data_IF_563862422241
#
_entry.id   IF_563862422241
#
_cell.length_a   1.000
_cell.length_b   1.000
_cell.length_c   1.000
_cell.angle_alpha   90.00
_cell.angle_beta   90.00
_cell.angle_gamma   90.00
#
_symmetry.space_group_name_H-M   'P 1'
#
loop_
_entity.id
_entity.type
_entity.pdbx_description
1 polymer ?
#
# COMPACT_ATOMS: atom_id res chain seq x y z
N UNK A 1 6.32 -7.71 12.42
CA UNK A 1 5.46 -7.24 11.35
C UNK A 1 6.44 -7.66 9.72
N UNK A 2 5.72 -8.07 9.06
CA UNK A 2 5.96 -8.22 7.74
C UNK A 2 5.64 -7.00 7.18
N UNK A 3 6.31 -6.85 5.54
CA UNK A 3 6.74 -5.89 4.40
C UNK A 3 5.01 -5.43 3.94
N UNK A 4 4.10 -6.25 4.16
CA UNK A 4 2.41 -6.10 3.77
C UNK A 4 1.56 -5.62 4.99
N UNK A 5 1.79 -5.83 6.39
CA UNK A 5 1.61 -5.30 7.07
C UNK A 5 2.21 -3.79 7.81
N UNK A 6 3.07 -3.34 7.75
CA UNK A 6 3.42 -2.23 7.44
C UNK A 6 3.06 -1.17 6.82
N UNK A 7 2.64 -1.95 5.12
CA UNK A 7 2.26 -1.06 4.42
C UNK A 7 0.83 -0.75 4.49
N UNK A 8 0.11 -1.60 5.15
CA UNK A 8 -1.61 -1.80 5.21
C UNK A 8 -1.48 -0.70 6.74
N UNK A 9 -0.90 -0.65 7.55
CA UNK A 9 -0.93 0.08 8.74
C UNK A 9 -0.85 1.39 7.62
N UNK A 10 0.71 2.01 6.93
CA UNK A 10 0.75 3.02 6.50
C UNK A 10 -0.31 3.53 5.83
N UNK A 11 -1.10 2.79 4.89
CA UNK A 11 -2.22 2.91 4.13
C UNK A 11 -3.58 3.44 4.81
N UNK A 12 -3.61 2.58 5.95
CA UNK A 12 -5.21 3.36 7.26
C UNK A 12 -4.88 4.54 7.49
N UNK A 13 -3.42 5.01 7.86
CA UNK A 13 -2.87 6.09 8.69
C UNK A 13 -3.12 7.47 7.72
N UNK A 14 -2.84 7.04 6.02
CA UNK A 14 -3.02 7.68 4.94
C UNK A 14 -4.46 8.35 5.01
N UNK A 15 -5.95 7.20 4.85
CA UNK A 15 -6.74 7.34 4.73
C UNK A 15 -7.39 7.70 5.93
N UNK A 16 -6.93 7.65 7.14
CA UNK A 16 -7.08 8.45 8.33
C UNK A 16 -6.75 10.01 8.25
N UNK A 17 -6.03 10.33 7.93
CA UNK A 17 -5.98 12.06 7.69
C UNK A 17 -6.36 12.47 6.37
N UNK A 18 -6.45 11.41 5.25
CA UNK A 18 -7.70 12.27 4.50
C UNK A 18 -9.22 12.05 4.53
N UNK A 19 -9.50 12.18 5.84
CA UNK A 19 -10.83 12.30 6.01
C UNK A 19 -11.02 13.36 6.55
N UNK A 20 -10.07 13.90 7.11
CA UNK A 20 -9.85 15.59 7.58
C UNK A 20 -10.39 16.55 6.68
N UNK A 21 -11.96 17.29 7.09
CA UNK A 21 -12.48 17.97 6.04
C UNK A 21 -11.47 19.22 5.85
N UNK A 22 -10.52 19.37 7.03
CA UNK A 22 -9.47 20.86 7.06
C UNK A 22 -8.82 20.54 6.23
N UNK A 23 -7.81 19.27 5.93
CA UNK A 23 -7.05 18.90 5.44
C UNK A 23 -6.56 20.06 4.00
N UNK A 24 -5.26 20.91 3.99
CA UNK A 24 -4.94 21.55 2.78
C UNK A 24 -4.91 20.73 1.68
N UNK A 25 -5.39 21.45 0.48
CA UNK A 25 -5.48 20.14 -0.90
C UNK A 25 -4.16 19.90 -1.51
N UNK A 26 -2.94 20.56 -1.28
CA UNK A 26 -1.35 20.17 -1.45
C UNK A 26 -1.46 18.75 -0.35
N UNK A 27 -1.67 18.84 0.49
CA UNK A 27 -1.40 17.60 1.30
C UNK A 27 -2.03 16.64 1.48
N UNK A 28 -3.95 16.73 0.99
CA UNK A 28 -4.48 15.40 -0.05
C UNK A 28 -3.77 15.33 -1.09
N UNK A 29 -3.19 15.94 -2.28
CA UNK A 29 -2.98 15.20 -3.13
C UNK A 29 -1.20 14.84 -3.06
N UNK A 30 -0.37 15.25 -2.18
CA UNK A 30 0.92 14.23 -1.71
C UNK A 30 0.14 12.95 -0.65
N UNK A 31 -0.50 12.98 0.13
CA UNK A 31 -0.91 11.60 0.68
C UNK A 31 -1.67 10.69 -0.09
N UNK A 32 -2.72 11.48 -1.23
CA UNK A 32 -3.09 10.55 -2.14
C UNK A 32 -1.65 10.05 -3.32
N UNK A 33 -0.54 10.63 -3.61
CA UNK A 33 -0.15 9.94 -3.99
C UNK A 33 1.13 9.16 -3.41
N UNK A 34 1.50 9.52 -2.35
CA UNK A 34 2.20 8.46 -1.29
C UNK A 34 1.17 6.65 -1.36
N UNK A 35 -0.26 7.14 -1.27
CA UNK A 35 -0.96 5.82 -1.05
C UNK A 35 -1.15 5.43 -2.32
N UNK A 36 -1.02 5.61 -3.85
CA UNK A 36 -0.97 5.34 -5.05
C UNK A 36 0.27 4.36 -5.26
N UNK A 37 1.38 4.84 -4.48
CA UNK A 37 2.96 3.97 -4.34
C UNK A 37 3.12 3.00 -3.83
N UNK A 38 2.48 2.90 -2.44
CA UNK A 38 2.10 2.02 -1.78
C UNK A 38 1.17 0.97 -1.64
N UNK A 39 0.14 1.07 -2.53
CA UNK A 39 -0.66 0.30 -3.02
C UNK A 39 0.17 -0.78 -4.27
N UNK A 40 0.84 0.00 -5.31
CA UNK A 40 1.49 -0.38 -6.28
C UNK A 40 2.58 -1.00 -5.77
N UNK A 41 2.88 -0.99 -4.45
CA UNK A 41 4.48 -1.77 -3.96
C UNK A 41 3.88 -3.07 -3.60
N UNK A 42 2.91 -2.96 -3.02
CA UNK A 42 2.42 -3.79 -2.05
C UNK A 42 1.69 -4.81 -3.26
N UNK A 43 1.22 -4.31 -4.28
CA UNK A 43 0.60 -5.25 -5.68
C UNK A 43 1.91 -5.88 -6.21
N UNK A 44 2.90 -5.17 -6.36
CA UNK A 44 4.32 -6.04 -7.00
C UNK A 44 4.68 -7.40 -6.01
N UNK A 45 4.80 -6.90 -4.46
CA UNK A 45 5.25 -8.07 -3.65
C UNK A 45 4.32 -9.27 -3.75
N UNK A 46 2.66 -8.87 -3.75
CA UNK A 46 2.03 -9.88 -3.15
C UNK A 46 1.89 -11.02 -4.88
N UNK A 47 2.36 -10.36 -6.04
CA UNK A 47 2.37 -10.93 -6.95
C UNK A 47 3.95 -11.26 -7.33
N UNK A 48 4.93 -11.34 -6.63
CA UNK A 48 6.19 -11.75 -6.97
C UNK A 48 6.06 -13.17 -5.51
N UNK A 49 5.47 -12.98 -4.86
CA UNK A 49 5.18 -13.88 -3.52
C UNK A 49 3.89 -15.28 -4.37
N UNK A 50 3.03 -14.61 -5.18
CA UNK A 50 2.27 -15.55 -5.76
C UNK A 50 2.90 -16.22 -6.36
N UNK A 51 3.87 -16.26 -7.44
CA UNK A 51 4.89 -16.15 -8.32
C UNK A 51 5.55 -17.41 -8.22
N UNK A 52 6.48 -17.02 -6.69
CA UNK A 52 6.93 -18.32 -5.87
C UNK A 52 6.47 -19.10 -5.11
N UNK A 53 4.86 -18.95 -4.81
CA UNK A 53 4.24 -20.50 -4.56
C UNK A 53 4.31 -21.08 -5.68
N UNK A 54 4.04 -20.57 -6.24
CA UNK A 54 3.43 -21.55 -7.93
C UNK A 54 4.56 -22.33 -8.71
N UNK A 55 5.35 -21.25 -8.07
CA UNK A 55 6.82 -22.25 -8.70
C UNK A 55 7.54 -23.12 -8.03
N UNK A 56 6.98 -23.40 -6.33
CA UNK A 56 7.12 -24.27 -5.32
C UNK A 56 6.19 -25.42 -5.88
N UNK A 57 5.04 -25.04 -6.28
CA UNK A 57 3.99 -26.10 -6.19
C UNK A 57 3.45 -26.56 -7.70
N UNK A 58 4.60 -26.58 -8.66
CA UNK A 58 4.53 -27.30 -9.74
C UNK A 58 5.65 -27.85 -10.08
N UNK A 59 5.50 -29.51 -11.35
CA UNK A 59 4.66 -30.19 -11.14
C UNK A 59 5.00 -31.19 -10.03
#
# INVERSE_FOLDING_TARGET
MSSTEQLAERLREIATRLRDPDLPEEEAESLAREAAELVSKAGSEIESALREIAAREGP
#
